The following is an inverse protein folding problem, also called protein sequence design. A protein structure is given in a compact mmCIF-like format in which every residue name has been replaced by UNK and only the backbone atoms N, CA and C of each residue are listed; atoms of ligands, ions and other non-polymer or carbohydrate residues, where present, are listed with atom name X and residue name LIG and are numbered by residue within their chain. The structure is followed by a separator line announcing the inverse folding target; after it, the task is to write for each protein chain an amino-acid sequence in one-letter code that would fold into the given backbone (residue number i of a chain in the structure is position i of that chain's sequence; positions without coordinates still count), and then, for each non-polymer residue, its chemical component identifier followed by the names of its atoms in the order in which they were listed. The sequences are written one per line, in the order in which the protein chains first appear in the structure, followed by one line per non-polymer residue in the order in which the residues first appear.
data_IF_664064620721
#
_entry.id   IF_664064620721
#
_cell.length_a   1.000
_cell.length_b   1.000
_cell.length_c   1.000
_cell.angle_alpha   90.00
_cell.angle_beta   90.00
_cell.angle_gamma   90.00
#
_symmetry.space_group_name_H-M   'P 1'
#
loop_
_entity.id
_entity.type
_entity.pdbx_description
1 polymer ?
#
# COMPACT_ATOMS: atom_id res chain seq x y z
N UNK A 1 -4.43 -28.73 -3.00
CA UNK A 1 -5.41 -28.39 -3.93
C UNK A 1 -6.72 -27.73 -2.82
N UNK A 2 -7.00 -28.37 -2.11
CA UNK A 2 -8.34 -28.36 -1.11
C UNK A 2 -7.99 -27.24 0.00
N UNK A 3 -6.83 -26.87 0.07
CA UNK A 3 -6.78 -25.72 0.67
C UNK A 3 -6.74 -24.10 0.21
N UNK A 4 -6.57 -24.04 -1.21
CA UNK A 4 -6.35 -23.21 -1.71
C UNK A 4 -8.19 -22.72 -2.57
N UNK A 5 -8.72 -23.74 -2.56
CA UNK A 5 -10.21 -23.85 -3.25
C UNK A 5 -11.25 -23.35 -1.75
N UNK A 6 -10.75 -23.50 -0.46
CA UNK A 6 -10.99 -23.09 0.75
C UNK A 6 -10.94 -21.54 0.69
N UNK A 7 -9.52 -20.85 0.62
CA UNK A 7 -8.99 -19.67 0.55
C UNK A 7 -9.47 -18.75 -0.23
N UNK A 8 -9.95 -19.55 -1.29
CA UNK A 8 -10.78 -18.33 -2.61
C UNK A 8 -11.85 -18.24 -1.88
N UNK A 9 -12.25 -19.26 -1.83
CA UNK A 9 -14.09 -19.64 -1.55
C UNK A 9 -14.22 -18.23 -0.23
N UNK A 10 -13.54 -18.45 0.90
CA UNK A 10 -13.22 -17.65 1.71
C UNK A 10 -12.80 -16.21 1.85
N UNK A 11 -11.74 -15.43 0.54
CA UNK A 11 -12.00 -14.47 0.00
C UNK A 11 -13.07 -14.16 -1.02
N UNK A 12 -13.85 -15.05 -1.67
CA UNK A 12 -14.92 -14.54 -2.49
C UNK A 12 -15.79 -14.45 -1.36
N UNK A 13 -16.15 -14.36 -0.27
CA UNK A 13 -17.20 -14.13 0.80
C UNK A 13 -17.09 -13.19 1.60
N UNK A 14 -15.96 -12.86 1.52
CA UNK A 14 -14.87 -11.47 2.52
C UNK A 14 -15.69 -10.31 1.35
N UNK A 15 -15.07 -10.43 -0.06
CA UNK A 15 -15.37 -9.41 -0.78
C UNK A 15 -17.23 -8.85 -1.23
N UNK A 16 -17.87 -10.16 -0.71
CA UNK A 16 -18.90 -9.57 -0.60
C UNK A 16 -19.59 -9.30 0.46
N UNK A 17 -18.89 -9.18 1.82
CA UNK A 17 -19.33 -8.84 3.20
C UNK A 17 -18.81 -7.34 2.97
N UNK A 18 -17.77 -7.27 2.36
CA UNK A 18 -17.20 -5.88 2.24
C UNK A 18 -17.89 -4.58 1.46
N UNK A 19 -18.30 -5.70 -0.10
CA UNK A 19 -19.62 -4.48 -0.53
C UNK A 19 -20.76 -4.02 -0.29
N UNK A 20 -21.55 -5.13 1.12
CA UNK A 20 -22.62 -4.67 1.48
C UNK A 20 -22.41 -3.85 2.65
N UNK A 21 -21.37 -4.04 3.77
CA UNK A 21 -21.27 -3.28 4.97
C UNK A 21 -20.17 -2.25 4.95
N UNK A 22 -19.91 -1.67 3.44
CA UNK A 22 -19.01 -0.77 3.23
C UNK A 22 -17.52 -0.94 4.27
N UNK A 23 -16.91 -1.91 4.68
CA UNK A 23 -15.62 -2.16 4.98
C UNK A 23 -14.92 -2.57 4.28
N UNK A 24 -13.88 -1.81 3.90
CA UNK A 24 -12.58 -2.16 3.48
C UNK A 24 -12.11 -3.02 3.43
N UNK A 25 -12.07 -4.04 1.93
CA UNK A 25 -11.87 -5.99 1.66
C UNK A 25 -10.52 -6.13 2.12
N UNK A 26 -9.87 -5.08 1.96
CA UNK A 26 -8.16 -5.45 2.65
C UNK A 26 -8.51 -5.95 4.57
N UNK A 27 -8.99 -5.10 4.96
CA UNK A 27 -9.50 -5.74 6.40
C UNK A 27 -10.01 -6.52 6.74
N UNK A 28 -10.48 -7.18 5.63
CA UNK A 28 -11.02 -8.87 6.18
C UNK A 28 -10.38 -10.03 5.51
N UNK A 29 -9.69 -9.22 4.41
CA UNK A 29 -8.72 -10.66 4.83
C UNK A 29 -7.32 -10.66 5.28
N UNK A 30 -7.26 -9.22 6.17
CA UNK A 30 -6.20 -9.25 7.01
C UNK A 30 -6.83 -10.07 8.55
N UNK A 31 -8.42 -9.84 7.99
CA UNK A 31 -8.84 -10.90 9.63
C UNK A 31 -9.00 -12.35 9.27
N UNK A 32 -9.47 -12.17 8.03
CA UNK A 32 -9.41 -13.70 7.24
C UNK A 32 -7.82 -14.33 7.96
N UNK A 33 -6.62 -13.96 7.55
CA UNK A 33 -5.87 -14.10 7.77
C UNK A 33 -5.16 -14.54 9.31
N UNK A 34 -5.56 -13.73 9.83
CA UNK A 34 -5.33 -13.88 11.58
C UNK A 34 -6.03 -15.41 12.13
N UNK A 35 -7.18 -14.88 11.68
CA UNK A 35 -8.22 -16.04 11.91
C UNK A 35 -7.62 -17.37 11.74
N UNK A 36 -7.56 -17.57 10.32
CA UNK A 36 -6.57 -18.63 10.00
C UNK A 36 -5.69 -19.51 10.80
N UNK A 37 -4.38 -18.40 11.13
CA UNK A 37 -3.50 -18.54 11.81
C UNK A 37 -3.98 -19.31 13.29
N UNK A 38 -4.64 -18.57 13.47
CA UNK A 38 -5.41 -18.85 14.83
C UNK A 38 -6.01 -20.26 15.34
N UNK A 39 -6.77 -21.34 13.86
CA UNK A 39 -6.82 -22.16 13.88
C UNK A 39 -6.06 -22.91 13.61
N UNK A 40 -4.73 -22.48 13.69
CA UNK A 40 -3.59 -23.57 13.31
C UNK A 40 -2.87 -23.83 11.72
N UNK A 41 -3.49 -22.74 10.93
CA UNK A 41 -3.53 -23.03 9.56
C UNK A 41 -2.14 -21.46 9.26
N UNK A 42 -0.98 -22.70 9.64
CA UNK A 42 0.20 -21.63 9.35
C UNK A 42 0.91 -21.58 8.12
N UNK A 43 0.78 -20.42 7.39
CA UNK A 43 1.72 -20.33 6.08
C UNK A 43 3.03 -20.12 6.13
N UNK A 44 4.11 -20.88 6.12
CA UNK A 44 5.74 -20.94 6.93
C UNK A 44 6.47 -20.87 5.25
N UNK A 45 5.85 -20.83 4.07
CA UNK A 45 6.54 -20.77 2.93
C UNK A 45 6.73 -18.94 2.67
N UNK A 46 8.16 -18.22 3.66
CA UNK A 46 7.82 -16.67 3.38
C UNK A 46 8.06 -16.53 1.63
N UNK A 47 9.16 -17.34 1.23
CA UNK A 47 9.72 -16.74 -0.42
C UNK A 47 8.28 -17.26 -1.12
N UNK A 48 7.50 -18.04 -1.47
CA UNK A 48 6.54 -18.27 -1.95
C UNK A 48 5.23 -17.00 -1.95
N UNK A 49 5.46 -16.47 -0.69
CA UNK A 49 4.76 -15.14 0.17
C UNK A 49 5.09 -14.14 -0.82
N UNK A 50 6.35 -14.13 -0.71
CA UNK A 50 6.76 -12.78 -1.34
C UNK A 50 6.67 -12.87 -3.07
N UNK A 51 7.14 -14.05 -3.64
CA UNK A 51 7.13 -14.09 -4.89
C UNK A 51 5.59 -13.85 -5.60
N UNK A 52 4.86 -14.34 -5.03
CA UNK A 52 2.81 -14.24 -5.12
C UNK A 52 3.14 -13.08 -4.62
N UNK A 53 3.17 -12.15 -3.97
CA UNK A 53 2.79 -10.91 -3.47
C UNK A 53 2.94 -9.97 -4.57
N UNK A 54 4.62 -10.17 -5.27
CA UNK A 54 5.15 -9.07 -5.97
C UNK A 54 4.32 -9.33 -7.24
N UNK A 55 3.80 -10.66 -7.85
CA UNK A 55 3.18 -10.87 -8.79
C UNK A 55 2.20 -10.18 -8.28
N UNK A 56 1.09 -10.28 -7.90
CA UNK A 56 -0.12 -9.79 -7.29
C UNK A 56 -0.13 -8.17 -7.59
N UNK A 57 0.67 -7.59 -6.50
CA UNK A 57 1.04 -6.20 -6.77
C UNK A 57 1.38 -5.71 -8.04
N UNK A 58 1.94 -6.30 -9.27
CA UNK A 58 2.60 -5.88 -10.53
C UNK A 58 1.24 -6.05 -11.32
N UNK A 59 -0.05 -7.06 -11.27
CA UNK A 59 -1.26 -7.27 -11.59
C UNK A 59 -2.11 -5.83 -11.16
N UNK A 60 -2.53 -5.34 -10.07
CA UNK A 60 -3.10 -4.85 -9.51
C UNK A 60 -2.73 -3.49 -10.06
N UNK A 61 -1.39 -3.08 -10.05
CA UNK A 61 -0.77 -2.25 -10.13
C UNK A 61 -1.07 -1.49 -11.81
N UNK A 62 -0.90 -2.31 -12.37
CA UNK A 62 -1.10 -2.81 -13.81
C UNK A 62 -2.52 -2.68 -14.39
N UNK A 63 -3.65 -2.99 -13.46
CA UNK A 63 -5.43 -2.93 -14.08
C UNK A 63 -5.60 -1.39 -13.33
N UNK A 64 -4.96 -0.98 -12.52
CA UNK A 64 -5.26 0.61 -11.89
C UNK A 64 -4.90 1.60 -13.26
N UNK A 65 -3.16 1.23 -12.70
CA UNK A 65 -3.10 2.20 -14.39
C UNK A 65 -3.95 2.68 -15.69
N UNK A 66 -4.12 0.86 -15.68
CA UNK A 66 -5.17 0.95 -17.51
C UNK A 66 -6.27 0.96 -17.26
N UNK A 67 -7.33 1.64 -15.81
CA UNK A 67 -8.27 2.44 -15.67
C UNK A 67 -8.61 3.46 -15.50
N UNK A 68 -7.10 4.13 -15.35
CA UNK A 68 -7.01 5.23 -15.43
C UNK A 68 -7.80 6.42 -16.22
N UNK A 69 -8.58 7.71 -15.39
CA UNK A 69 -8.96 8.50 -16.43
C UNK A 69 -7.79 9.46 -17.24
N UNK A 70 -7.24 9.28 -17.84
CA UNK A 70 -5.54 9.95 -18.26
C UNK A 70 -6.44 11.19 -18.53
N UNK A 71 -7.43 11.98 -18.87
CA UNK A 71 -8.29 12.95 -19.45
C UNK A 71 -7.97 13.74 -18.25
N UNK A 72 -8.86 13.33 -17.28
CA UNK A 72 -8.99 14.23 -15.84
C UNK A 72 -7.69 14.02 -15.26
N UNK A 73 -6.85 13.15 -15.04
CA UNK A 73 -5.89 12.60 -14.06
C UNK A 73 -4.83 13.73 -14.75
N UNK A 74 -4.63 13.94 -16.24
CA UNK A 74 -3.53 15.00 -16.30
C UNK A 74 -3.68 16.43 -16.08
N UNK A 75 -4.83 17.19 -15.81
CA UNK A 75 -4.94 18.06 -14.89
C UNK A 75 -4.98 18.38 -13.54
N UNK A 76 -4.29 17.34 -12.90
CA UNK A 76 -3.83 17.14 -11.46
C UNK A 76 -2.84 16.22 -10.81
N UNK A 77 -2.31 16.01 -12.66
CA UNK A 77 -0.99 15.25 -12.27
C UNK A 77 0.31 16.04 -11.17
N UNK A 78 0.75 17.36 -11.18
CA UNK A 78 1.54 17.85 -10.65
C UNK A 78 1.58 17.70 -8.81
N UNK A 79 -0.14 18.05 -8.71
CA UNK A 79 -0.54 18.00 -7.21
C UNK A 79 -0.73 16.70 -6.82
N UNK A 80 -0.60 15.80 -7.39
CA UNK A 80 -0.69 14.12 -7.18
C UNK A 80 0.76 14.02 -7.07
N UNK A 81 2.03 14.24 -8.37
CA UNK A 81 3.35 14.04 -7.90
C UNK A 81 3.59 14.84 -6.74
N UNK A 82 3.52 16.21 -6.08
CA UNK A 82 3.72 16.40 -4.88
C UNK A 82 3.21 15.71 -3.85
N UNK A 83 2.05 15.29 -3.77
CA UNK A 83 1.94 14.50 -2.55
C UNK A 83 2.70 13.60 -2.28
N UNK A 84 2.30 12.43 -3.62
CA UNK A 84 2.63 11.40 -3.61
C UNK A 84 4.74 11.04 -3.25
N UNK A 85 5.06 12.30 -3.48
CA UNK A 85 6.53 12.35 -2.84
C UNK A 85 6.65 13.43 -1.66
N UNK A 86 6.12 14.72 -1.24
CA UNK A 86 6.10 15.26 -0.44
C UNK A 86 5.50 14.44 0.91
N UNK A 87 4.30 14.19 0.71
CA UNK A 87 3.17 14.15 1.40
C UNK A 87 3.86 13.01 2.08
N UNK A 88 4.18 11.69 1.28
CA UNK A 88 4.72 10.37 2.13
C UNK A 88 5.73 10.49 2.79
N UNK A 89 6.90 11.58 2.33
CA UNK A 89 7.83 12.13 3.05
C UNK A 89 7.75 12.49 4.37
N UNK A 90 6.39 13.53 4.66
CA UNK A 90 6.17 14.44 5.81
C UNK A 90 5.27 13.25 6.58
N UNK A 91 4.36 12.95 5.57
CA UNK A 91 3.75 11.35 6.96
C UNK A 91 4.72 10.85 7.25
N UNK A 92 5.45 10.25 6.90
CA UNK A 92 6.35 8.96 7.23
C UNK A 92 7.01 9.62 8.13
N UNK A 93 7.77 10.95 8.22
CA UNK A 93 8.62 11.83 8.99
C UNK A 93 7.58 12.02 10.31
N UNK A 94 6.36 12.30 10.26
CA UNK A 94 5.83 12.98 11.14
C UNK A 94 5.09 11.19 12.14
N UNK A 95 4.73 10.19 11.37
CA UNK A 95 4.17 8.79 12.19
C UNK A 95 5.73 8.36 12.68
N UNK A 96 6.94 8.45 12.04
CA UNK A 96 8.06 8.04 12.92
C UNK A 96 8.55 8.67 13.81
N UNK A 97 8.23 10.27 13.61
CA UNK A 97 8.42 11.07 15.19
C UNK A 97 7.51 10.39 16.27
N UNK A 98 6.41 10.46 16.05
CA UNK A 98 5.15 10.01 16.88
C UNK A 98 5.39 8.27 17.14
N UNK A 99 5.96 7.17 16.84
CA UNK A 99 6.29 6.18 17.14
C UNK A 99 7.66 6.52 18.55
N UNK A 100 8.80 7.05 18.03
CA UNK A 100 9.48 7.32 18.87
C UNK A 100 9.32 7.64 20.18
N UNK A 101 8.77 9.13 20.13
CA UNK A 101 8.14 9.40 21.60
C UNK A 101 7.16 8.40 22.53
N UNK A 102 6.29 7.30 21.47
CA UNK A 102 5.42 7.00 22.27
C UNK A 102 5.75 5.46 22.21
N UNK A 103 6.60 4.56 21.82
CA UNK A 103 6.78 3.18 21.70
C UNK A 103 8.26 3.43 21.80
N UNK A 104 8.94 4.38 22.15
CA UNK A 104 10.53 4.42 22.56
C UNK A 104 11.53 3.76 21.84
N UNK A 105 11.25 3.30 20.23
CA UNK A 105 11.81 2.95 19.52
C UNK A 105 13.20 4.01 19.39
N UNK A 106 14.16 3.22 18.27
CA UNK A 106 15.56 4.14 18.08
C UNK A 106 15.02 4.95 16.84
N UNK A 107 15.26 6.13 16.62
CA UNK A 107 15.04 7.11 15.61
C UNK A 107 14.86 6.56 14.18
N UNK A 108 16.19 5.49 13.98
CA UNK A 108 15.54 4.71 12.65
C UNK A 108 15.08 3.45 12.37
N UNK A 109 14.48 2.90 13.74
CA UNK A 109 13.14 1.92 13.43
C UNK A 109 12.33 2.99 13.29
N UNK A 110 11.65 3.96 13.97
CA UNK A 110 10.31 4.50 13.84
C UNK A 110 10.41 4.87 12.55
N UNK A 111 11.35 5.51 12.02
CA UNK A 111 11.20 6.14 10.31
C UNK A 111 11.44 4.50 9.25
N UNK A 112 11.90 3.83 9.88
CA UNK A 112 11.51 3.14 8.78
C UNK A 112 9.87 2.37 9.09
N UNK A 113 9.10 2.10 10.38
CA UNK A 113 8.01 1.87 10.56
C UNK A 113 6.89 2.88 9.86
N UNK A 114 7.27 4.27 10.17
CA UNK A 114 6.61 5.26 9.70
C UNK A 114 6.70 5.09 8.16
N UNK A 115 7.70 4.61 7.03
CA UNK A 115 7.64 4.57 5.75
C UNK A 115 6.85 3.81 5.62
N UNK A 116 6.54 2.79 6.20
CA UNK A 116 5.82 1.65 5.57
C UNK A 116 4.61 2.18 5.81
N UNK A 117 3.86 2.48 7.08
CA UNK A 117 2.62 2.94 6.72
C UNK A 117 2.34 4.16 5.85
N UNK A 118 3.37 5.05 5.45
CA UNK A 118 2.66 6.04 4.66
C UNK A 118 2.64 5.93 3.24
N UNK A 119 2.25 4.79 3.05
CA UNK A 119 1.45 5.02 1.64
C UNK A 119 0.16 4.92 1.87
N UNK A 120 -1.00 5.08 1.42
CA UNK A 120 -2.08 5.50 0.95
C UNK A 120 -2.85 4.59 0.15
N UNK A 121 -4.26 4.30 0.51
CA UNK A 121 -4.50 3.36 -1.11
C UNK A 121 -6.43 3.49 -1.15
N UNK A 122 -5.83 4.31 -2.36
CA UNK A 122 -7.11 4.88 -3.44
C UNK A 122 -8.18 3.78 -3.00
N UNK A 123 -8.14 2.37 -3.47
CA UNK A 123 -8.92 1.34 -3.91
C UNK A 123 -9.84 1.12 -2.45
N UNK A 124 -9.67 1.32 -1.24
CA UNK A 124 -9.90 0.99 0.03
C UNK A 124 -11.12 2.59 -0.21
N UNK A 125 -10.58 3.29 -0.68
CA UNK A 125 -11.42 4.96 0.02
C UNK A 125 -12.39 4.87 -1.34
N UNK A 126 -12.02 4.72 -2.91
CA UNK A 126 -12.93 4.15 -3.66
C UNK A 126 -14.40 3.37 -3.50
N UNK A 127 -13.82 2.24 -3.27
CA UNK A 127 -14.92 1.36 -2.38
C UNK A 127 -16.14 2.02 -1.51
N UNK A 128 -15.14 2.86 -0.74
CA UNK A 128 -16.51 3.38 0.37
C UNK A 128 -17.23 4.86 0.11
N UNK A 129 -16.38 5.47 -1.13
CA UNK A 129 -17.08 6.29 -1.99
C UNK A 129 -18.13 5.90 -2.92
N UNK A 130 -17.83 4.48 -3.48
CA UNK A 130 -19.14 3.95 -4.38
C UNK A 130 -19.61 2.91 -3.34
N UNK A 131 -20.11 2.61 -1.94
CA UNK A 131 -20.67 2.09 -1.45
C UNK A 131 -21.84 3.31 -1.16
N UNK A 132 -21.57 4.28 -0.79
CA UNK A 132 -22.36 5.97 -0.17
C UNK A 132 -22.70 6.80 -1.17
N UNK A 133 -22.43 6.31 -2.59
CA UNK A 133 -22.94 7.39 -3.81
C UNK A 133 -22.26 8.24 -3.65
N UNK A 134 -20.64 8.64 -3.04
CA UNK A 134 -20.34 9.59 -3.15
C UNK A 134 -19.97 10.05 -4.07
N UNK A 135 -19.56 11.41 -4.64
CA UNK A 135 -18.59 11.89 -5.70
C UNK A 135 -17.74 12.83 -5.53
N UNK A 136 -16.64 13.14 -5.41
CA UNK A 136 -15.57 13.80 -5.44
C UNK A 136 -15.44 14.78 -5.84
N UNK A 137 -15.63 16.24 -5.60
CA UNK A 137 -15.53 17.12 -6.51
C UNK A 137 -14.26 17.58 -7.18
N UNK A 138 -13.59 18.66 -8.06
CA UNK A 138 -12.75 19.12 -8.53
C UNK A 138 -11.77 18.06 -9.31
N UNK A 139 -11.92 17.05 -9.83
CA UNK A 139 -11.35 16.05 -10.22
C UNK A 139 -10.38 15.09 -8.98
N UNK A 140 -10.58 15.26 -7.33
CA UNK A 140 -10.11 14.91 -6.46
C UNK A 140 -9.90 13.24 -6.64
N UNK A 141 -10.92 12.56 -7.44
CA UNK A 141 -10.85 11.27 -7.00
C UNK A 141 -9.99 11.23 -8.31
N UNK A 142 -9.75 11.68 -9.24
CA UNK A 142 -7.96 11.19 -10.08
C UNK A 142 -7.09 11.81 -9.68
N UNK A 143 -7.15 12.88 -9.12
CA UNK A 143 -5.84 13.25 -7.69
C UNK A 143 -5.22 12.01 -7.01
N UNK A 144 -6.37 11.59 -6.10
CA UNK A 144 -5.95 10.32 -5.14
C UNK A 144 -5.28 9.58 -5.90
N UNK A 145 -6.48 8.89 -7.20
CA UNK A 145 -5.66 7.77 -8.23
C UNK A 145 -4.76 7.68 -8.38
N UNK A 146 -4.56 8.99 -8.83
CA UNK A 146 -3.03 9.24 -9.32
C UNK A 146 -1.43 9.25 -8.43
N UNK A 147 -2.16 10.31 -6.52
CA UNK A 147 -1.28 10.00 -6.15
C UNK A 147 -0.94 8.86 -5.62
N UNK A 148 -1.91 7.72 -5.11
CA UNK A 148 -1.97 6.25 -4.34
C UNK A 148 -1.23 5.61 -5.33
N UNK A 149 -1.13 5.67 -6.76
CA UNK A 149 -0.49 5.05 -7.56
C UNK A 149 1.13 5.20 -7.58
N UNK A 150 1.29 6.40 -7.09
CA UNK A 150 2.70 7.15 -7.28
C UNK A 150 3.17 7.06 -6.23
N UNK A 151 2.29 6.86 -4.89
CA UNK A 151 2.88 6.67 -3.36
C UNK A 151 3.78 5.50 -2.96
N UNK A 152 3.11 4.41 -3.32
CA UNK A 152 3.65 2.73 -3.34
C UNK A 152 4.89 3.06 -3.10
N UNK A 153 5.86 3.47 -4.77
CA UNK A 153 7.42 3.38 -5.08
C UNK A 153 7.93 4.28 -4.03
N UNK A 154 7.30 5.48 -3.74
CA UNK A 154 8.11 6.42 -2.55
C UNK A 154 8.15 5.81 -1.35
N UNK A 155 7.15 5.43 -0.85
CA UNK A 155 7.56 4.81 0.43
C UNK A 155 8.26 3.61 0.43
N UNK A 156 8.41 2.73 -0.65
CA UNK A 156 9.17 1.70 -0.86
C UNK A 156 10.81 1.98 -0.70
N UNK A 157 10.62 2.95 -1.42
CA UNK A 157 12.18 3.71 -1.14
C UNK A 157 12.72 4.33 -0.14
N UNK A 158 11.83 4.76 0.33
CA UNK A 158 12.52 5.52 2.02
C UNK A 158 12.47 4.22 2.99
N UNK A 159 11.53 2.97 2.66
CA UNK A 159 11.77 1.81 3.59
C UNK A 159 12.57 1.03 3.22
N UNK A 160 13.45 1.11 2.23
CA UNK A 160 15.38 0.93 1.49
C UNK A 160 15.80 1.36 2.51
N UNK A 161 16.14 2.79 1.97
CA UNK A 161 16.67 3.93 2.79
C UNK A 161 16.85 3.27 4.57
N UNK A 162 15.44 3.77 4.97
CA UNK A 162 15.70 2.89 6.42
C UNK A 162 16.16 1.85 6.62
N UNK A 163 15.68 1.02 5.57
CA UNK A 163 16.61 -0.13 6.26
C UNK A 163 17.91 -0.68 5.94
N UNK A 164 18.70 -0.22 4.82
CA UNK A 164 20.06 0.42 4.72
C UNK A 164 20.71 0.48 5.52
N UNK A 165 19.94 1.68 6.46
CA UNK A 165 21.08 2.53 7.34
C UNK A 165 21.07 1.46 8.71
N UNK A 166 19.99 0.72 8.95
CA UNK A 166 19.66 0.07 9.98
C UNK A 166 21.02 -1.37 9.37
N UNK A 167 21.03 -1.70 8.62
CA UNK A 167 21.85 -2.58 7.88
C UNK A 167 23.51 -2.28 8.32
N UNK A 168 24.24 -1.02 8.36
CA UNK A 168 25.50 0.08 7.62
C UNK A 168 25.18 -0.56 6.92
N UNK A 169 25.15 -0.55 5.25
CA UNK A 169 24.93 -0.67 3.96
C UNK A 169 25.39 0.58 3.29
N UNK A 170 26.22 0.82 2.99
CA UNK A 170 26.21 2.37 1.87
C UNK A 170 25.77 2.27 0.94
N UNK A 171 24.48 3.23 0.84
CA UNK A 171 23.34 3.36 -0.25
C UNK A 171 23.94 4.04 -0.99
N UNK A 172 23.93 4.23 -2.06
CA UNK A 172 23.76 4.73 -3.51
C UNK A 172 22.12 5.19 -3.85
N UNK A 173 21.62 6.27 -3.06
CA UNK A 173 20.26 6.63 -3.23
C UNK A 173 19.99 6.48 -4.50
N UNK A 174 20.78 6.88 -5.68
CA UNK A 174 20.79 7.17 -6.66
C UNK A 174 20.65 6.32 -7.45
N UNK A 175 21.23 5.01 -7.27
CA UNK A 175 21.39 3.59 -7.85
C UNK A 175 19.97 2.60 -7.31
N UNK A 176 19.56 3.20 -6.45
CA UNK A 176 18.18 2.57 -5.69
C UNK A 176 16.86 3.14 -6.34
N UNK A 177 16.69 4.66 -6.63
CA UNK A 177 15.69 5.18 -7.66
C UNK A 177 15.74 4.99 -9.09
N UNK A 178 17.09 4.36 -9.55
CA UNK A 178 17.11 3.94 -10.60
C UNK A 178 16.57 2.87 -11.18
N UNK A 179 17.05 1.73 -10.58
CA UNK A 179 16.07 0.71 -9.92
C UNK A 179 14.41 0.36 -10.09
N UNK A 180 14.10 1.39 -9.49
CA UNK A 180 12.77 1.14 -9.43
C UNK A 180 12.03 1.95 -10.06
N UNK A 181 12.59 3.17 -11.32
CA UNK A 181 11.92 3.24 -12.65
C UNK A 181 12.25 2.27 -13.68
N UNK A 182 13.20 1.55 -13.39
CA UNK A 182 13.35 0.13 -14.69
C UNK A 182 13.35 -1.15 -14.31
N UNK A 183 12.37 -1.40 -13.04
CA UNK A 183 12.36 -2.49 -12.23
C UNK A 183 10.78 -3.15 -12.27
#
# INVERSE_FOLDING_TARGET
MFYISVILLAALIAVQIAKKSGIPSLMLFLSLGIVSSLIGFNFNDYQFAENFSKIALLIIIFYGGFGTNWKAGRTVIIESLILSTLGVIFTSLLTGTLIHFILRFGWIESFLIGSIIGSTDYASVSNILSSKNLNLKYNTASLLELESGSNDPMAFTLTCIFLAFIKGEQISIGIMLFFQIFR
#
